data_IF_522271302970
#
_entry.id   IF_522271302970
#
_cell.length_a   1.000
_cell.length_b   1.000
_cell.length_c   1.000
_cell.angle_alpha   90.00
_cell.angle_beta   90.00
_cell.angle_gamma   90.00
#
_symmetry.space_group_name_H-M   'P 1'
#
loop_
_entity.id
_entity.type
_entity.pdbx_description
1 polymer ?
#
# COMPACT_ATOMS: atom_id res chain seq x y z
N UNK A 1 -15.72 -12.37 7.54
CA UNK A 1 -14.15 -13.14 7.66
C UNK A 1 -13.59 -13.08 9.05
N UNK A 2 -13.63 -14.00 9.79
CA UNK A 2 -13.39 -14.11 11.11
C UNK A 2 -12.43 -14.40 11.52
N UNK A 3 -11.28 -14.08 10.95
CA UNK A 3 -10.16 -14.28 11.12
C UNK A 3 -8.65 -13.66 9.99
N UNK A 4 -7.81 -13.04 10.42
CA UNK A 4 -6.79 -12.44 9.62
C UNK A 4 -6.61 -13.21 8.59
N UNK A 5 -6.23 -13.76 7.41
CA UNK A 5 -5.28 -14.34 7.05
C UNK A 5 -3.85 -13.64 6.20
N UNK A 6 -2.81 -14.48 6.18
CA UNK A 6 -1.87 -13.73 5.60
C UNK A 6 -1.96 -12.99 4.06
N UNK A 7 -2.63 -13.07 3.46
CA UNK A 7 -3.28 -12.41 2.18
C UNK A 7 -3.89 -10.61 3.12
N UNK A 8 -3.81 -11.00 4.13
CA UNK A 8 -5.02 -9.95 4.87
C UNK A 8 -4.13 -8.92 5.70
N UNK A 9 -2.81 -9.44 5.62
CA UNK A 9 -1.49 -9.12 6.74
C UNK A 9 0.11 -8.26 5.67
N UNK A 10 -0.11 -7.27 6.42
CA UNK A 10 1.36 -6.27 5.65
C UNK A 10 2.11 -5.96 6.84
N UNK A 11 3.29 -5.80 6.00
CA UNK A 11 4.41 -4.87 7.36
C UNK A 11 4.25 -3.56 6.72
N UNK A 12 4.76 -2.17 7.33
CA UNK A 12 5.25 -1.14 6.77
C UNK A 12 6.41 -0.93 7.23
N UNK A 13 7.52 -0.59 5.92
CA UNK A 13 8.73 -0.46 6.21
C UNK A 13 9.11 0.90 6.12
N UNK A 14 9.53 1.39 7.49
CA UNK A 14 9.82 2.85 7.24
C UNK A 14 10.95 3.62 6.29
N UNK A 15 10.70 4.62 5.77
CA UNK A 15 11.78 5.28 4.61
C UNK A 15 11.89 6.46 5.02
N UNK A 16 12.66 7.47 4.27
CA UNK A 16 12.77 8.71 4.42
C UNK A 16 11.67 9.64 4.92
N UNK A 17 11.62 10.71 5.62
CA UNK A 17 10.69 12.08 5.72
C UNK A 17 9.64 11.07 5.98
N UNK A 18 9.82 10.28 7.13
CA UNK A 18 8.32 9.57 7.56
C UNK A 18 7.40 9.19 7.05
N UNK A 19 7.76 8.51 5.40
CA UNK A 19 6.78 7.78 4.55
C UNK A 19 7.22 6.17 5.29
N UNK A 20 6.07 5.49 4.80
CA UNK A 20 6.21 4.03 4.61
C UNK A 20 6.19 3.72 3.27
N UNK A 21 6.62 2.03 3.20
CA UNK A 21 6.39 1.64 2.39
C UNK A 21 5.31 0.16 2.54
N UNK A 22 4.53 -0.11 2.11
CA UNK A 22 3.63 -1.44 2.54
C UNK A 22 3.95 -2.61 1.34
N UNK A 23 4.37 -3.36 2.34
CA UNK A 23 4.68 -4.40 2.09
C UNK A 23 4.07 -5.92 2.56
N UNK A 24 3.26 -6.98 0.97
CA UNK A 24 2.85 -8.02 1.41
C UNK A 24 3.55 -9.17 1.85
N UNK A 25 2.89 -9.84 2.35
CA UNK A 25 3.23 -11.04 2.54
C UNK A 25 4.31 -11.66 2.02
N UNK A 26 4.01 -11.47 0.43
CA UNK A 26 4.65 -11.97 -0.51
C UNK A 26 6.33 -11.18 -1.02
N UNK A 27 6.32 -10.05 -0.11
CA UNK A 27 7.38 -9.38 -0.09
C UNK A 27 7.52 -8.51 -1.50
N UNK A 28 6.13 -8.21 -2.05
CA UNK A 28 6.09 -7.55 -3.01
C UNK A 28 5.34 -6.02 -2.23
N UNK A 29 5.30 -4.42 -2.59
CA UNK A 29 4.78 -3.65 -2.81
C UNK A 29 4.02 -3.06 -3.31
N UNK A 30 3.21 -2.07 -2.38
CA UNK A 30 1.76 -1.33 -2.83
C UNK A 30 2.42 -0.27 -3.73
N UNK A 31 1.74 0.20 -5.05
CA UNK A 31 2.29 1.05 -5.69
C UNK A 31 0.58 1.54 -5.91
N UNK A 32 0.56 3.19 -5.77
CA UNK A 32 -0.25 4.19 -6.53
C UNK A 32 -0.69 4.02 -7.77
N UNK A 33 -0.88 3.15 -8.63
CA UNK A 33 -0.67 3.30 -9.96
C UNK A 33 -1.72 3.88 -10.62
N UNK A 34 -0.98 5.00 -11.60
CA UNK A 34 -2.22 6.08 -12.20
C UNK A 34 -2.20 5.60 -13.91
N UNK A 35 -2.45 5.99 -14.53
CA UNK A 35 -2.53 5.68 -16.36
C UNK A 35 -2.34 3.72 -16.59
N UNK A 36 -2.70 3.57 -15.78
CA UNK A 36 -2.62 1.84 -16.59
C UNK A 36 -3.23 1.32 -17.08
N UNK A 37 -2.82 1.05 -18.64
CA UNK A 37 -3.78 0.84 -19.61
C UNK A 37 -5.48 -0.55 -19.21
N UNK A 38 -6.50 0.58 -19.86
CA UNK A 38 -7.69 -0.11 -19.25
C UNK A 38 -9.31 0.91 -18.28
N UNK A 39 -10.02 -0.32 -18.19
CA UNK A 39 -10.87 1.00 -17.54
C UNK A 39 -11.16 1.63 -16.20
N UNK A 40 -9.51 1.10 -15.41
CA UNK A 40 -9.37 1.76 -14.44
C UNK A 40 -7.45 2.16 -14.05
N UNK A 41 -7.56 3.46 -14.53
CA UNK A 41 -5.93 4.01 -14.94
C UNK A 41 -5.11 3.74 -13.67
N UNK A 42 -6.49 3.98 -12.28
CA UNK A 42 -5.88 4.72 -10.69
C UNK A 42 -6.24 3.37 -10.06
N UNK A 43 -5.62 2.60 -9.64
CA UNK A 43 -5.74 1.52 -8.40
C UNK A 43 -4.21 1.47 -7.53
N UNK A 44 -4.55 0.86 -6.36
CA UNK A 44 -3.49 0.36 -5.70
C UNK A 44 -2.81 -0.70 -6.39
N UNK A 45 -2.15 -1.55 -6.68
CA UNK A 45 -1.52 -2.58 -7.19
C UNK A 45 -0.07 -3.04 -6.09
N UNK A 46 -0.40 -4.14 -5.69
CA UNK A 46 0.59 -5.09 -4.97
C UNK A 46 1.60 -5.80 -5.50
N UNK A 47 2.37 -5.62 -6.51
CA UNK A 47 3.45 -6.48 -7.45
C UNK A 47 4.41 -5.77 -7.21
N UNK A 48 4.38 -4.71 -6.92
CA UNK A 48 6.53 -4.28 -7.55
C UNK A 48 7.24 -4.89 -6.19
N UNK A 49 8.21 -5.36 -7.18
CA UNK A 49 9.39 -5.70 -6.65
C UNK A 49 10.47 -4.88 -5.49
N UNK A 50 9.95 -3.82 -5.56
CA UNK A 50 10.82 -2.52 -5.14
C UNK A 50 10.55 -1.47 -4.94
N UNK A 51 10.97 -0.71 -3.64
CA UNK A 51 10.28 0.77 -3.66
C UNK A 51 10.71 1.43 -4.37
N UNK A 52 9.70 2.29 -5.73
CA UNK A 52 10.10 3.62 -6.13
C UNK A 52 9.47 4.92 -5.59
N UNK A 53 9.03 5.85 -6.82
CA UNK A 53 8.01 6.92 -6.36
C UNK A 53 6.68 6.83 -5.83
N UNK A 54 6.12 5.58 -6.67
CA UNK A 54 4.06 4.77 -6.19
C UNK A 54 4.07 4.12 -5.11
N UNK A 55 5.24 3.83 -4.36
CA UNK A 55 5.21 2.87 -3.44
C UNK A 55 5.50 3.22 -1.85
N UNK A 56 5.40 4.74 -1.81
CA UNK A 56 5.79 5.68 -0.89
C UNK A 56 4.29 6.21 -0.56
N UNK A 57 4.45 5.67 0.76
CA UNK A 57 2.87 6.32 1.42
C UNK A 57 2.85 7.41 3.15
N UNK A 58 1.95 8.28 3.41
CA UNK A 58 2.25 8.37 4.34
C UNK A 58 0.95 8.19 5.04
N UNK A 59 0.67 7.65 6.16
CA UNK A 59 0.04 7.19 7.10
C UNK A 59 -0.64 8.78 8.23
N UNK A 60 -2.28 8.88 7.73
CA UNK A 60 -2.54 9.82 7.97
C UNK A 60 -3.73 9.39 9.37
N UNK A 61 -3.57 9.49 10.20
CA UNK A 61 -4.54 8.94 11.44
C UNK A 61 -6.21 9.73 10.65
N UNK A 62 -7.42 8.74 10.49
CA UNK A 62 -8.52 9.33 10.80
C UNK A 62 -9.27 9.88 11.75
N UNK A 63 -8.86 11.29 11.74
CA UNK A 63 -9.80 11.94 12.65
C UNK A 63 -11.32 12.24 12.73
N UNK A 64 -11.62 11.81 11.51
CA UNK A 64 -13.00 12.04 11.46
C UNK A 64 -14.24 11.00 11.65
N UNK A 65 -13.70 9.63 12.09
CA UNK A 65 -14.38 8.65 12.69
C UNK A 65 -15.02 9.43 13.58
N UNK A 66 -16.23 9.30 13.87
CA UNK A 66 -17.82 9.45 14.47
C UNK A 66 -17.71 8.05 15.02
N UNK A 67 -17.76 7.37 15.91
CA UNK A 67 -18.83 5.81 15.94
C UNK A 67 -19.86 6.12 15.77
#
# INVERSE_FOLDING_TARGET
RDYIGTWESFVLEALDSGRVAIRTHRGLYVAADHALPGDSSDRLMADRPGVGAWERFTIIPDTAFRP
#
